data_IF_041396960622
#
_entry.id   IF_041396960622
#
_cell.length_a   1.000
_cell.length_b   1.000
_cell.length_c   1.000
_cell.angle_alpha   90.00
_cell.angle_beta   90.00
_cell.angle_gamma   90.00
#
_symmetry.space_group_name_H-M   'P 1'
#
loop_
_entity.id
_entity.type
_entity.pdbx_description
1 polymer ?
#
# COMPACT_ATOMS: atom_id res chain seq x y z
N UNK A 1 -27.72 -48.02 -56.40
CA UNK A 1 -26.83 -47.24 -55.15
C UNK A 1 -27.22 -45.69 -55.36
N UNK A 2 -28.16 -46.03 -53.89
CA UNK A 2 -28.16 -44.53 -53.51
C UNK A 2 -28.11 -44.26 -52.17
N UNK A 3 -27.33 -44.03 -51.40
CA UNK A 3 -26.30 -43.62 -49.79
C UNK A 3 -27.87 -42.94 -49.12
N UNK A 4 -28.17 -43.79 -48.10
CA UNK A 4 -28.81 -43.41 -46.78
C UNK A 4 -28.01 -42.40 -46.06
N UNK A 5 -28.08 -40.88 -46.25
CA UNK A 5 -27.70 -39.68 -45.28
C UNK A 5 -28.02 -40.37 -43.83
N UNK A 6 -27.60 -40.98 -43.08
CA UNK A 6 -28.02 -41.40 -41.82
C UNK A 6 -27.40 -39.70 -41.02
N UNK A 7 -28.98 -38.58 -40.71
CA UNK A 7 -28.74 -37.06 -40.65
C UNK A 7 -28.55 -37.73 -38.74
N UNK A 8 -27.10 -37.49 -38.23
CA UNK A 8 -26.68 -37.88 -36.90
C UNK A 8 -27.41 -36.81 -35.98
N UNK A 9 -28.70 -37.41 -35.55
CA UNK A 9 -29.06 -36.02 -34.13
C UNK A 9 -28.13 -35.70 -33.41
N UNK A 10 -27.51 -34.56 -33.49
CA UNK A 10 -26.38 -33.96 -32.60
C UNK A 10 -27.20 -33.41 -31.48
N UNK A 11 -27.64 -34.12 -30.32
CA UNK A 11 -28.31 -33.34 -29.12
C UNK A 11 -27.48 -31.86 -28.99
N UNK A 12 -28.75 -31.12 -28.93
CA UNK A 12 -28.85 -29.57 -28.97
C UNK A 12 -28.63 -29.04 -27.08
N UNK A 13 -27.66 -27.70 -26.45
CA UNK A 13 -27.88 -27.32 -25.73
C UNK A 13 -29.23 -27.07 -24.92
N UNK A 14 -29.67 -27.83 -23.62
CA UNK A 14 -30.64 -27.16 -22.55
C UNK A 14 -30.68 -26.05 -22.56
N UNK A 15 -31.90 -25.35 -22.64
CA UNK A 15 -31.97 -23.47 -22.03
C UNK A 15 -31.73 -23.93 -20.31
N UNK A 16 -32.25 -25.31 -20.03
CA UNK A 16 -31.97 -25.34 -18.42
C UNK A 16 -30.09 -25.55 -18.04
N UNK A 17 -29.54 -25.81 -18.82
CA UNK A 17 -28.15 -25.96 -18.83
C UNK A 17 -27.56 -24.74 -18.93
N UNK A 18 -28.05 -24.19 -20.13
CA UNK A 18 -27.33 -22.46 -19.65
C UNK A 18 -27.84 -21.32 -18.81
N UNK A 19 -28.99 -22.00 -18.10
CA UNK A 19 -29.63 -21.04 -16.62
C UNK A 19 -28.75 -21.28 -15.63
N UNK A 20 -28.64 -23.01 -15.77
CA UNK A 20 -27.60 -22.90 -14.13
C UNK A 20 -25.49 -22.84 -14.36
N UNK A 21 -25.96 -22.68 -15.59
CA UNK A 21 -24.40 -22.60 -15.58
C UNK A 21 -24.28 -20.88 -15.37
N UNK A 22 -25.14 -20.17 -15.98
CA UNK A 22 -25.31 -18.35 -15.43
C UNK A 22 -25.16 -18.49 -14.20
N UNK A 23 -25.92 -19.19 -13.52
CA UNK A 23 -26.17 -18.70 -11.94
C UNK A 23 -25.07 -19.07 -10.67
N UNK A 24 -24.49 -20.28 -11.88
CA UNK A 24 -22.73 -20.59 -10.71
C UNK A 24 -21.49 -19.67 -11.34
N UNK A 25 -21.91 -19.45 -12.13
CA UNK A 25 -21.00 -18.40 -12.73
C UNK A 25 -20.90 -16.90 -11.71
N UNK A 26 -22.37 -16.07 -12.30
CA UNK A 26 -22.75 -15.35 -11.10
C UNK A 26 -22.53 -15.40 -10.08
N UNK A 27 -22.78 -16.41 -9.14
CA UNK A 27 -21.97 -16.62 -7.59
C UNK A 27 -20.68 -16.71 -7.32
N UNK A 28 -20.17 -17.30 -8.12
CA UNK A 28 -18.22 -17.47 -8.55
C UNK A 28 -18.05 -15.99 -8.32
N UNK A 29 -18.45 -15.00 -9.51
CA UNK A 29 -17.63 -13.75 -10.00
C UNK A 29 -18.29 -12.84 -8.66
N UNK A 30 -19.58 -12.98 -7.52
CA UNK A 30 -20.57 -11.66 -6.59
C UNK A 30 -19.35 -12.15 -5.46
N UNK A 31 -18.79 -13.67 -5.38
CA UNK A 31 -17.62 -13.65 -4.16
C UNK A 31 -16.33 -13.59 -4.30
N UNK A 32 -15.66 -13.74 -5.56
CA UNK A 32 -14.68 -13.16 -5.76
C UNK A 32 -14.25 -12.09 -6.27
N UNK A 33 -15.07 -10.83 -6.28
CA UNK A 33 -14.89 -9.68 -6.25
C UNK A 33 -15.01 -9.17 -4.75
N UNK A 34 -15.59 -9.02 -4.04
CA UNK A 34 -15.57 -8.82 -2.79
C UNK A 34 -14.14 -9.28 -2.13
N UNK A 35 -13.42 -10.50 -2.34
CA UNK A 35 -12.30 -11.46 -1.59
C UNK A 35 -11.00 -10.63 -2.47
N UNK A 36 -11.30 -10.35 -3.46
CA UNK A 36 -10.29 -9.62 -4.37
C UNK A 36 -10.24 -8.02 -4.00
N UNK A 37 -10.87 -7.34 -3.33
CA UNK A 37 -10.89 -6.28 -2.67
C UNK A 37 -10.17 -5.92 -1.75
N UNK A 38 -10.37 -7.20 -0.68
CA UNK A 38 -9.90 -7.06 0.59
C UNK A 38 -8.56 -7.40 0.58
N UNK A 39 -8.06 -8.08 -0.63
CA UNK A 39 -6.47 -8.38 -0.86
C UNK A 39 -5.98 -7.16 -1.33
N UNK A 40 -6.32 -6.15 -1.95
CA UNK A 40 -5.57 -5.59 -2.66
C UNK A 40 -5.29 -4.31 -1.21
N UNK A 41 -6.88 -4.10 -0.76
CA UNK A 41 -6.45 -3.28 0.44
C UNK A 41 -5.32 -3.72 1.50
N UNK A 42 -5.35 -4.74 1.85
CA UNK A 42 -4.10 -5.15 2.66
C UNK A 42 -2.84 -5.29 2.31
N UNK A 43 -2.27 -5.30 0.53
CA UNK A 43 -1.20 -5.46 0.21
C UNK A 43 -1.19 -4.11 0.17
N UNK A 44 -2.11 -2.72 0.03
CA UNK A 44 -1.27 -1.54 -0.38
C UNK A 44 -1.09 -1.07 1.47
N UNK A 45 -1.90 -1.57 2.37
CA UNK A 45 -1.62 -0.93 3.77
C UNK A 45 -0.24 -1.86 3.78
N UNK A 46 0.28 -2.82 3.41
CA UNK A 46 1.39 -3.81 4.00
C UNK A 46 2.80 -2.64 3.47
N UNK A 47 2.26 -2.55 1.87
CA UNK A 47 3.03 -1.31 1.34
C UNK A 47 3.45 -0.07 2.51
N UNK A 48 2.20 0.60 2.67
CA UNK A 48 2.35 1.45 3.76
C UNK A 48 3.12 1.26 4.35
N UNK A 49 3.09 0.78 5.14
CA UNK A 49 4.23 0.07 6.37
C UNK A 49 5.50 0.20 6.07
N UNK A 50 5.42 -0.92 4.85
CA UNK A 50 7.17 -0.93 4.46
C UNK A 50 7.73 0.41 4.00
N UNK A 51 7.17 1.06 3.30
CA UNK A 51 7.51 2.28 2.62
C UNK A 51 7.85 3.33 4.13
N UNK A 52 7.13 3.48 5.33
CA UNK A 52 7.45 4.30 6.42
C UNK A 52 8.35 3.29 6.99
N UNK A 53 8.74 2.57 7.15
CA UNK A 53 9.48 1.31 8.04
C UNK A 53 10.89 1.91 7.39
N UNK A 54 10.90 2.15 5.87
CA UNK A 54 12.49 2.22 4.80
C UNK A 54 12.67 3.94 5.03
N UNK A 55 11.48 4.96 5.07
CA UNK A 55 11.92 6.05 5.80
C UNK A 55 12.05 6.50 7.37
N UNK A 56 11.86 5.83 7.74
CA UNK A 56 12.13 5.78 8.99
C UNK A 56 13.27 5.18 9.60
N UNK A 57 13.57 4.28 8.84
CA UNK A 57 15.40 3.37 8.78
C UNK A 57 16.11 4.95 8.14
N UNK A 58 16.40 5.34 7.47
CA UNK A 58 16.96 6.57 6.69
C UNK A 58 16.91 8.00 7.70
N UNK A 59 15.83 8.25 8.06
CA UNK A 59 16.15 9.04 9.32
C UNK A 59 17.01 8.66 10.44
N UNK A 60 16.84 7.34 10.86
CA UNK A 60 18.16 7.27 11.73
C UNK A 60 19.43 7.05 11.72
N UNK A 61 19.27 6.86 10.09
CA UNK A 61 20.50 7.00 9.57
C UNK A 61 21.10 8.33 9.26
N UNK A 62 20.49 9.52 9.13
CA UNK A 62 20.79 10.51 8.47
C UNK A 62 21.22 11.34 10.34
N UNK A 63 20.08 10.85 11.29
CA UNK A 63 20.78 11.52 12.65
C UNK A 63 21.83 11.00 13.06
N UNK A 64 22.22 9.58 13.18
CA UNK A 64 23.74 8.87 13.36
C UNK A 64 24.80 9.61 12.48
N UNK A 65 24.83 9.80 11.87
CA UNK A 65 25.67 10.63 10.88
C UNK A 65 25.81 12.12 11.05
N UNK A 66 24.95 13.06 11.54
CA UNK A 66 24.59 14.35 11.14
C UNK A 66 25.13 14.91 12.58
N UNK A 67 26.12 15.99 12.97
CA UNK A 67 27.14 16.03 13.67
C UNK A 67 26.06 16.62 15.10
N UNK A 68 24.91 17.24 14.92
CA UNK A 68 24.19 17.56 15.84
C UNK A 68 23.39 16.85 16.48
N UNK A 69 23.64 15.07 15.86
CA UNK A 69 22.18 14.39 16.59
C UNK A 69 20.89 14.27 16.52
N UNK A 70 20.37 15.36 14.93
CA UNK A 70 19.21 16.01 15.16
C UNK A 70 18.99 15.47 13.61
N UNK A 71 17.23 15.18 13.76
CA UNK A 71 16.84 14.66 12.55
C UNK A 71 16.24 16.02 11.66
N UNK A 72 16.27 15.67 10.69
CA UNK A 72 16.34 17.03 9.23
C UNK A 72 14.59 17.64 9.75
N UNK A 73 14.47 18.60 9.36
CA UNK A 73 13.11 19.41 8.96
C UNK A 73 12.44 19.02 8.23
N UNK A 74 12.88 18.38 7.28
CA UNK A 74 12.42 18.22 6.08
C UNK A 74 12.78 16.50 5.41
N UNK A 75 12.03 15.82 4.40
CA UNK A 75 12.22 14.50 4.42
C UNK A 75 13.19 14.82 2.66
N UNK A 76 13.49 15.27 1.88
CA UNK A 76 13.80 16.02 0.78
C UNK A 76 15.53 15.75 1.65
N UNK A 77 15.95 16.22 2.81
CA UNK A 77 17.34 15.93 2.87
C UNK A 77 17.92 14.86 2.92
N UNK A 78 16.63 13.80 3.14
CA UNK A 78 17.25 12.21 2.94
C UNK A 78 17.59 11.75 1.67
N UNK A 79 17.58 12.16 0.72
CA UNK A 79 17.49 11.89 -1.03
C UNK A 79 19.33 13.00 -1.24
N UNK A 80 20.04 12.07 -1.92
CA UNK A 80 19.65 11.18 -2.34
C UNK A 80 20.31 9.68 -1.77
N UNK A 81 20.86 10.44 -0.59
CA UNK A 81 22.06 9.96 0.14
C UNK A 81 21.51 8.76 1.01
N UNK A 82 20.61 8.77 1.98
CA UNK A 82 20.33 8.06 2.82
C UNK A 82 19.25 6.82 1.76
N UNK A 83 18.30 7.69 0.89
CA UNK A 83 16.63 7.28 0.52
C UNK A 83 17.24 7.58 -1.20
N UNK A 84 16.49 6.79 -2.02
CA UNK A 84 16.79 6.88 -3.16
C UNK A 84 15.84 7.74 -3.84
N UNK A 85 14.61 7.41 -3.65
CA UNK A 85 13.05 8.40 -3.59
C UNK A 85 12.28 8.17 -2.25
N UNK A 86 11.50 9.42 -1.57
CA UNK A 86 10.72 9.31 -0.68
C UNK A 86 10.03 8.22 -1.51
N UNK A 87 9.00 7.34 -0.66
CA UNK A 87 8.29 6.64 -1.62
C UNK A 87 6.71 7.63 -1.28
N UNK A 88 5.41 7.20 -2.19
CA UNK A 88 4.06 7.59 -1.66
C UNK A 88 3.63 6.24 -1.81
N UNK A 89 2.09 7.44 -1.47
CA UNK A 89 1.33 6.20 -0.84
C UNK A 89 0.87 5.70 -2.55
N UNK A 90 0.76 4.15 -2.50
CA UNK A 90 0.13 3.52 -3.47
C UNK A 90 -1.03 3.82 -4.27
N UNK A 91 -1.83 4.31 -3.50
CA UNK A 91 -3.04 4.57 -4.21
C UNK A 91 -3.18 5.92 -4.47
N UNK A 92 -3.40 6.79 -4.04
CA UNK A 92 -3.43 8.23 -3.81
C UNK A 92 -2.14 9.01 -4.78
N UNK A 93 -0.79 8.48 -4.52
CA UNK A 93 0.22 8.86 -5.00
C UNK A 93 0.49 10.01 -4.38
N UNK A 94 0.03 10.64 -2.85
CA UNK A 94 0.74 11.66 -1.83
C UNK A 94 1.94 11.59 -1.33
N UNK A 95 2.36 11.83 -0.30
CA UNK A 95 3.40 12.17 0.22
C UNK A 95 2.93 11.74 1.64
N UNK A 96 3.62 11.21 2.47
CA UNK A 96 3.31 10.41 3.82
C UNK A 96 3.47 12.07 4.72
N UNK A 97 3.34 11.97 5.72
CA UNK A 97 2.84 13.29 6.56
C UNK A 97 3.90 13.09 8.11
N UNK A 98 4.89 13.90 7.88
CA UNK A 98 6.57 13.89 8.20
C UNK A 98 6.31 15.43 8.97
N UNK A 99 6.58 14.94 10.47
CA UNK A 99 6.70 16.28 11.26
C UNK A 99 7.86 15.95 12.62
N UNK A 100 8.96 16.69 12.33
CA UNK A 100 9.76 16.79 13.32
C UNK A 100 9.01 17.99 14.67
N UNK A 101 10.37 16.95 15.34
CA UNK A 101 9.57 17.65 16.88
C UNK A 101 11.01 17.63 17.28
N UNK A 102 11.30 19.16 18.59
CA UNK A 102 10.01 19.88 19.00
C UNK A 102 9.26 20.86 18.09
N UNK A 103 8.01 21.61 17.72
CA UNK A 103 7.60 21.97 16.91
C UNK A 103 8.66 23.34 17.09
N UNK A 104 8.87 23.99 15.76
CA UNK A 104 9.63 24.76 15.16
C UNK A 104 11.55 24.94 15.45
N UNK A 105 11.76 23.45 15.44
CA UNK A 105 12.92 22.86 15.50
C UNK A 105 13.63 23.61 13.80
N UNK A 106 14.94 23.44 14.12
CA UNK A 106 15.45 23.62 12.82
C UNK A 106 16.98 22.85 12.39
N UNK A 107 16.80 22.22 13.29
CA UNK A 107 17.92 20.63 12.67
C UNK A 107 19.51 21.38 12.98
N UNK A 108 19.27 22.48 13.79
CA UNK A 108 20.66 22.92 14.39
C UNK A 108 21.44 22.24 15.54
N UNK A 109 22.46 23.19 16.14
CA UNK A 109 23.09 23.00 17.53
C UNK A 109 22.26 23.56 17.96
N UNK A 110 21.96 24.36 18.03
CA UNK A 110 21.24 25.58 19.08
C UNK A 110 19.65 25.57 18.94
N UNK A 111 18.72 24.38 17.91
CA UNK A 111 17.41 23.94 17.82
C UNK A 111 17.61 22.91 17.44
N UNK A 112 17.54 21.88 17.85
CA UNK A 112 17.80 20.49 17.57
C UNK A 112 16.43 19.60 17.00
N UNK A 113 16.32 19.21 16.08
CA UNK A 113 14.60 18.26 15.73
C UNK A 113 15.15 16.73 16.67
N UNK A 114 14.55 16.50 17.74
CA UNK A 114 15.16 15.60 18.63
C UNK A 114 14.26 13.88 18.43
N UNK A 115 13.07 14.19 17.70
CA UNK A 115 12.29 13.40 17.71
C UNK A 115 11.71 13.82 15.97
N UNK A 116 10.51 12.41 15.73
CA UNK A 116 9.87 12.47 14.47
C UNK A 116 8.03 12.09 14.48
N UNK A 117 6.99 12.36 13.75
CA UNK A 117 6.05 11.64 13.64
C UNK A 117 6.13 11.55 12.24
N UNK A 118 6.20 10.22 11.72
CA UNK A 118 5.94 9.75 10.15
C UNK A 118 4.38 9.04 10.20
N UNK A 119 3.91 9.56 9.60
CA UNK A 119 2.24 9.05 9.79
C UNK A 119 1.73 8.71 8.05
N UNK A 120 0.94 7.30 7.97
CA UNK A 120 0.23 7.00 6.84
C UNK A 120 -1.15 6.90 7.63
N UNK A 121 -2.24 7.09 6.62
CA UNK A 121 -3.56 6.55 7.08
C UNK A 121 -3.85 5.33 6.00
N UNK A 122 -3.96 3.97 6.72
CA UNK A 122 -4.95 2.80 6.09
C UNK A 122 -6.32 2.78 5.51
N UNK A 123 -6.17 1.92 4.76
CA UNK A 123 -7.35 1.86 3.91
C UNK A 123 -8.19 1.01 4.69
N UNK A 124 -7.91 0.06 5.12
CA UNK A 124 -8.89 -1.41 5.91
C UNK A 124 -9.66 -0.50 7.18
N UNK A 125 -9.16 0.60 7.98
CA UNK A 125 -9.84 0.97 9.13
C UNK A 125 -10.03 2.29 9.20
N UNK A 126 -9.70 3.25 7.86
CA UNK A 126 -8.39 4.87 8.14
C UNK A 126 -7.97 5.00 9.53
N UNK A 127 -7.36 3.96 10.16
CA UNK A 127 -6.36 4.33 10.94
C UNK A 127 -5.49 5.03 10.69
N UNK A 128 -4.30 5.64 11.56
CA UNK A 128 -3.23 6.25 11.01
C UNK A 128 -2.22 4.98 11.96
N UNK A 129 -1.34 4.82 10.86
CA UNK A 129 -0.40 4.45 11.22
C UNK A 129 0.30 5.23 11.82
N UNK A 130 1.47 5.22 12.47
CA UNK A 130 2.18 6.76 13.42
C UNK A 130 3.78 5.73 13.93
N UNK A 131 5.06 6.44 12.86
CA UNK A 131 6.15 6.04 13.54
C UNK A 131 7.26 6.50 14.19
N UNK A 132 7.98 7.03 15.08
CA UNK A 132 8.41 7.49 15.62
C UNK A 132 10.15 6.85 16.04
N UNK A 133 10.73 7.74 17.12
CA UNK A 133 11.83 6.94 17.29
C UNK A 133 12.09 6.04 18.28
N UNK A 134 10.66 5.83 18.70
CA UNK A 134 10.36 5.35 20.27
C UNK A 134 9.82 4.13 19.73
N UNK A 135 9.49 3.43 18.50
CA UNK A 135 8.93 2.71 17.82
C UNK A 135 7.76 2.66 17.08
N UNK A 136 6.39 1.96 16.86
CA UNK A 136 4.85 2.53 16.29
C UNK A 136 4.25 2.64 17.66
N UNK A 137 3.23 3.31 16.80
CA UNK A 137 2.02 3.93 17.84
C UNK A 137 1.05 3.94 17.22
#
# INVERSE_FOLDING_TARGET
MEKNNLCKNQPGFTLLEILVVLSIIGTIIAIGTVSYNQVLITSRDSARKSDIQSISSALEQYKSNNIFGSYPTDLNSLLPTYITVVPKDPKIGQDYTYSASPSGCLATKIAPCMSYNLTATLEKDAEAYTVNPYGEQ
#
